data_IF_130407928942
#
_entry.id   IF_130407928942
#
_cell.length_a   1.000
_cell.length_b   1.000
_cell.length_c   1.000
_cell.angle_alpha   90.00
_cell.angle_beta   90.00
_cell.angle_gamma   90.00
#
_symmetry.space_group_name_H-M   'P 1'
#
loop_
_entity.id
_entity.type
_entity.pdbx_description
1 polymer ?
#
# COMPACT_ATOMS: atom_id res chain seq x y z
N UNK A 1 -14.15 5.96 -36.40
CA UNK A 1 -14.44 5.38 -37.20
C UNK A 1 -13.05 5.91 -37.98
N UNK A 2 -13.15 5.08 -39.19
CA UNK A 2 -12.51 5.10 -40.05
C UNK A 2 -11.00 6.12 -40.36
N UNK A 3 -11.76 7.24 -40.46
CA UNK A 3 -11.32 8.80 -40.47
C UNK A 3 -10.40 8.58 -38.86
N UNK A 4 -10.59 8.57 -38.06
CA UNK A 4 -10.29 8.30 -36.34
C UNK A 4 -9.17 7.56 -36.09
N UNK A 5 -9.26 6.25 -36.83
CA UNK A 5 -8.14 5.33 -36.68
C UNK A 5 -7.17 5.65 -37.41
N UNK A 6 -7.22 6.43 -38.87
CA UNK A 6 -6.00 7.11 -39.57
C UNK A 6 -5.37 8.21 -38.54
N UNK A 7 -6.35 9.23 -38.21
CA UNK A 7 -5.48 10.13 -37.20
C UNK A 7 -4.61 9.69 -36.54
N UNK A 8 -5.15 8.36 -35.88
CA UNK A 8 -4.76 7.87 -34.45
C UNK A 8 -3.29 7.81 -34.93
N UNK A 9 -2.92 6.55 -36.44
CA UNK A 9 -1.87 5.76 -36.99
C UNK A 9 -1.05 7.06 -37.52
N UNK A 10 -1.25 8.51 -37.81
CA UNK A 10 -0.67 9.51 -38.18
C UNK A 10 0.42 9.77 -36.80
N UNK A 11 -0.70 10.10 -35.93
CA UNK A 11 0.03 10.44 -34.58
C UNK A 11 0.73 9.69 -33.77
N UNK A 12 0.53 8.14 -34.22
CA UNK A 12 1.46 7.50 -33.48
C UNK A 12 2.39 7.37 -34.36
N UNK A 13 2.87 7.28 -35.37
CA UNK A 13 3.86 7.26 -36.40
C UNK A 13 4.55 8.70 -36.13
N UNK A 14 3.88 10.02 -35.47
CA UNK A 14 4.91 11.02 -35.75
C UNK A 14 5.56 10.94 -34.69
N UNK A 15 4.85 10.42 -33.30
CA UNK A 15 5.39 9.96 -32.02
C UNK A 15 6.92 9.32 -32.34
N UNK A 16 6.52 8.45 -32.72
CA UNK A 16 7.76 7.29 -33.31
C UNK A 16 8.98 7.66 -33.95
N UNK A 17 8.56 8.55 -34.65
CA UNK A 17 9.61 9.57 -35.34
C UNK A 17 10.30 11.00 -34.89
N UNK A 18 9.16 11.15 -34.27
CA UNK A 18 10.08 12.61 -33.43
C UNK A 18 10.67 11.81 -31.89
N UNK A 19 10.02 11.20 -31.18
CA UNK A 19 10.80 10.44 -29.57
C UNK A 19 11.46 8.85 -30.52
N UNK A 20 13.04 9.11 -29.93
CA UNK A 20 13.61 8.06 -30.36
C UNK A 20 13.05 7.45 -29.16
N UNK A 21 13.49 7.84 -28.02
CA UNK A 21 13.46 7.24 -26.26
C UNK A 21 12.76 7.89 -25.60
N UNK A 22 12.21 7.29 -24.97
CA UNK A 22 11.50 7.76 -23.34
C UNK A 22 11.82 7.17 -22.18
N UNK A 23 12.58 7.88 -21.84
CA UNK A 23 12.76 7.71 -20.48
C UNK A 23 12.17 8.32 -19.12
N UNK A 24 11.39 7.04 -18.56
CA UNK A 24 10.64 7.27 -16.97
C UNK A 24 11.68 7.00 -15.97
N UNK A 25 11.40 8.35 -15.29
CA UNK A 25 12.42 8.92 -13.93
C UNK A 25 11.44 7.78 -12.53
N UNK A 26 10.87 6.85 -12.75
CA UNK A 26 10.25 6.52 -12.09
C UNK A 26 9.09 6.88 -10.90
N UNK A 27 8.80 6.35 -9.90
CA UNK A 27 7.56 6.89 -9.02
C UNK A 27 6.35 6.23 -10.23
N UNK A 28 5.85 5.51 -10.50
CA UNK A 28 4.45 5.74 -11.62
C UNK A 28 3.34 4.88 -10.66
N UNK A 29 4.07 4.58 -9.51
CA UNK A 29 2.89 3.99 -8.56
C UNK A 29 2.84 4.57 -7.10
N UNK A 30 3.62 6.26 -7.27
CA UNK A 30 3.19 6.98 -5.95
C UNK A 30 1.77 6.92 -5.31
N UNK A 31 1.39 8.11 -5.15
CA UNK A 31 0.19 8.00 -4.68
C UNK A 31 -0.99 8.40 -5.37
N UNK A 32 -0.84 8.94 -6.45
CA UNK A 32 -1.57 9.27 -7.34
C UNK A 32 -2.45 7.99 -8.34
N UNK A 33 -3.84 8.07 -8.47
CA UNK A 33 -4.70 7.22 -9.50
C UNK A 33 -4.23 7.58 -10.68
N UNK A 34 -4.16 6.10 -11.53
CA UNK A 34 -3.97 5.78 -12.91
C UNK A 34 -2.74 5.12 -13.20
N UNK A 35 -2.00 4.52 -12.17
CA UNK A 35 -0.92 4.04 -12.45
C UNK A 35 -0.85 2.38 -13.57
N UNK A 36 -1.81 2.41 -13.83
CA UNK A 36 -2.53 0.65 -14.48
C UNK A 36 -2.10 1.38 -15.74
N UNK A 37 -3.08 2.67 -15.87
CA UNK A 37 -3.11 2.94 -17.60
C UNK A 37 -1.81 3.75 -18.14
N UNK A 38 -0.59 3.92 -17.11
CA UNK A 38 0.75 4.58 -17.77
C UNK A 38 1.39 3.03 -17.72
N UNK A 39 1.11 2.22 -17.22
CA UNK A 39 1.88 0.84 -17.44
C UNK A 39 1.44 0.10 -18.50
N UNK A 40 0.05 -0.02 -18.75
CA UNK A 40 -0.34 -0.46 -19.93
C UNK A 40 0.38 0.12 -21.44
N UNK A 41 0.13 1.40 -21.33
CA UNK A 41 0.63 2.49 -22.51
C UNK A 41 2.10 2.65 -22.81
N UNK A 42 2.93 1.97 -21.65
CA UNK A 42 4.63 2.04 -21.70
C UNK A 42 4.61 0.68 -21.86
N UNK A 43 3.49 -0.33 -21.83
CA UNK A 43 4.15 -1.42 -23.16
C UNK A 43 4.35 -2.19 -24.02
N UNK A 44 3.20 -0.65 -24.14
CA UNK A 44 2.93 -0.67 -25.54
C UNK A 44 3.93 0.27 -26.64
N UNK A 45 4.68 0.94 -25.44
CA UNK A 45 5.62 2.12 -26.38
C UNK A 45 7.20 1.15 -27.00
N UNK A 46 7.03 1.99 -28.52
CA UNK A 46 8.17 1.39 -29.27
C UNK A 46 9.55 1.56 -28.42
N UNK A 47 9.85 2.25 -27.87
CA UNK A 47 11.25 2.54 -27.19
C UNK A 47 11.19 2.70 -25.75
N UNK A 48 11.05 2.37 -24.82
CA UNK A 48 11.00 3.00 -23.29
C UNK A 48 12.50 2.46 -22.34
N UNK A 49 12.96 3.20 -21.70
CA UNK A 49 13.65 2.68 -20.52
C UNK A 49 13.12 3.15 -19.17
N UNK A 50 12.95 2.44 -18.12
CA UNK A 50 12.40 3.07 -17.03
C UNK A 50 13.63 3.17 -15.50
N UNK A 51 13.53 3.95 -15.10
CA UNK A 51 14.38 4.01 -13.60
C UNK A 51 13.34 4.03 -12.24
N UNK A 52 13.63 2.84 -11.93
CA UNK A 52 11.97 2.64 -10.60
C UNK A 52 12.44 3.02 -9.39
N UNK A 53 11.33 4.05 -9.37
CA UNK A 53 11.70 4.66 -7.87
C UNK A 53 11.32 3.54 -6.62
N UNK A 54 11.19 4.54 -5.18
CA UNK A 54 10.98 3.74 -4.18
C UNK A 54 9.43 3.00 -4.22
N UNK A 55 8.81 3.65 -4.99
CA UNK A 55 7.23 3.33 -4.43
C UNK A 55 6.74 2.14 -5.83
N UNK A 56 7.59 1.96 -6.94
CA UNK A 56 7.37 0.69 -7.82
C UNK A 56 8.41 -0.16 -7.21
N UNK A 57 9.40 -0.09 -6.75
CA UNK A 57 10.09 -1.26 -6.16
C UNK A 57 9.21 -1.98 -4.81
N UNK A 58 8.10 -1.42 -4.60
CA UNK A 58 7.26 -1.83 -3.32
C UNK A 58 6.08 -2.64 -3.86
N UNK A 59 5.38 -2.49 -5.07
CA UNK A 59 4.87 -2.97 -5.96
C UNK A 59 5.43 -4.35 -7.03
N UNK A 60 7.05 -4.20 -7.15
CA UNK A 60 7.71 -5.07 -7.68
C UNK A 60 7.64 -6.34 -6.30
N UNK A 61 7.92 -6.23 -5.24
CA UNK A 61 8.28 -6.31 -3.97
C UNK A 61 6.79 -7.44 -4.24
N UNK A 62 6.18 -6.72 -4.05
CA UNK A 62 4.51 -7.24 -3.55
C UNK A 62 4.26 -8.62 -4.76
N UNK A 63 4.56 -8.42 -5.78
CA UNK A 63 4.10 -9.20 -6.94
C UNK A 63 4.93 -10.52 -7.16
N UNK A 64 6.10 -10.44 -6.69
CA UNK A 64 7.30 -11.23 -6.43
C UNK A 64 7.12 -12.25 -5.07
N UNK A 65 6.30 -11.93 -3.86
CA UNK A 65 5.95 -12.63 -2.87
C UNK A 65 6.21 -12.05 -1.46
N UNK A 66 7.10 -10.28 -1.34
CA UNK A 66 7.31 -10.12 -0.82
C UNK A 66 6.36 -9.32 0.87
N UNK A 67 5.83 -9.90 1.82
CA UNK A 67 4.94 -9.72 1.89
C UNK A 67 4.57 -7.96 3.05
N UNK A 68 5.79 -7.61 3.23
CA UNK A 68 6.28 -5.93 4.23
C UNK A 68 6.20 -5.20 2.83
N UNK A 69 6.50 -5.37 1.80
CA UNK A 69 6.46 -4.61 0.21
C UNK A 69 4.93 -4.83 0.10
N UNK A 70 4.28 -5.82 0.22
CA UNK A 70 2.69 -6.18 -0.23
C UNK A 70 1.86 -4.83 0.64
N UNK A 71 2.25 -5.07 2.24
CA UNK A 71 1.49 -4.60 3.33
C UNK A 71 1.50 -2.87 3.12
N UNK A 72 2.95 -2.64 2.74
CA UNK A 72 3.17 -1.15 2.69
C UNK A 72 2.49 -0.25 1.09
N UNK A 73 2.38 -1.11 0.17
CA UNK A 73 1.67 -0.62 -0.97
C UNK A 73 0.30 -0.83 -0.84
N UNK A 74 -0.31 -1.55 0.03
CA UNK A 74 -1.51 -1.41 0.43
C UNK A 74 -1.85 -0.36 1.40
N UNK A 75 -1.14 -0.32 2.44
CA UNK A 75 -1.39 1.06 3.15
C UNK A 75 -0.81 2.17 2.59
N UNK A 76 0.39 2.01 1.72
CA UNK A 76 -0.34 3.60 1.25
C UNK A 76 -1.30 4.49 0.23
N UNK A 77 -1.99 3.05 -0.46
CA UNK A 77 -3.12 3.06 -1.16
C UNK A 77 -4.15 3.76 -0.35
N UNK A 78 -4.72 3.11 0.93
CA UNK A 78 -5.18 3.41 1.95
C UNK A 78 -5.38 4.86 2.36
N UNK A 79 -4.02 5.17 2.69
CA UNK A 79 -4.01 6.60 2.98
C UNK A 79 -4.18 7.29 1.96
N UNK A 80 -3.90 7.16 0.88
CA UNK A 80 -4.27 8.44 -0.23
C UNK A 80 -5.76 8.05 -0.95
N UNK A 81 -6.35 6.66 -0.53
CA UNK A 81 -7.93 6.43 -1.17
C UNK A 81 -8.09 5.97 -2.48
N UNK A 82 -6.51 5.81 -2.73
CA UNK A 82 -6.12 4.88 -4.25
C UNK A 82 -6.48 3.52 -4.07
N UNK A 83 -7.86 2.98 -3.45
CA UNK A 83 -8.13 1.42 -3.66
C UNK A 83 -8.17 1.16 -5.27
N UNK A 84 -8.76 1.78 -5.92
CA UNK A 84 -8.80 1.77 -7.77
C UNK A 84 -8.30 1.26 -8.40
N UNK A 85 -6.44 2.02 -8.14
CA UNK A 85 -5.86 1.23 -8.44
C UNK A 85 -5.09 -0.36 -8.37
N UNK A 86 -5.67 -0.56 -7.00
CA UNK A 86 -5.39 -1.94 -6.66
C UNK A 86 -6.56 -3.15 -7.05
N UNK A 87 -7.73 -2.63 -6.96
CA UNK A 87 -8.90 -3.38 -7.51
C UNK A 87 -9.60 -3.31 -8.42
N UNK A 88 -9.49 -2.06 -9.16
CA UNK A 88 -10.15 -1.79 -10.62
C UNK A 88 -8.69 -1.99 -11.91
N UNK A 89 -7.32 -1.96 -11.09
CA UNK A 89 -6.55 -1.90 -12.23
C UNK A 89 -5.32 -3.15 -12.20
N UNK A 90 -5.87 -3.82 -11.07
CA UNK A 90 -4.84 -4.77 -10.92
C UNK A 90 -5.48 -5.93 -10.49
N UNK A 91 -7.12 -5.78 -10.34
CA UNK A 91 -7.73 -7.25 -9.76
C UNK A 91 -7.46 -7.82 -8.74
N UNK A 92 -6.80 -6.52 -7.53
CA UNK A 92 -6.76 -7.06 -6.49
C UNK A 92 -7.73 -7.26 -5.39
N UNK A 93 -7.94 -8.43 -4.58
CA UNK A 93 -9.00 -8.86 -3.97
C UNK A 93 -8.58 -8.16 -2.60
N UNK A 94 -9.50 -6.79 -2.17
CA UNK A 94 -9.13 -6.50 -0.88
C UNK A 94 -10.48 -6.29 0.28
N UNK A 95 -11.30 -7.79 -0.04
CA UNK A 95 -12.25 -8.30 0.62
C UNK A 95 -11.85 -8.88 2.14
N UNK A 96 -10.58 -9.83 2.03
CA UNK A 96 -10.20 -9.98 3.13
C UNK A 96 -9.59 -9.60 4.50
N UNK A 97 -8.94 -8.22 3.49
CA UNK A 97 -8.52 -6.84 4.81
C UNK A 97 -9.66 -6.18 5.46
N UNK A 98 -10.57 -5.63 4.41
CA UNK A 98 -12.09 -4.85 4.89
C UNK A 98 -12.79 -5.99 5.53
N UNK A 99 -13.22 -7.26 5.76
CA UNK A 99 -13.94 -8.17 6.71
C UNK A 99 -13.06 -8.27 8.16
N UNK A 100 -11.77 -7.94 7.79
CA UNK A 100 -11.06 -8.16 9.33
C UNK A 100 -10.91 -7.08 9.65
N UNK A 101 -10.86 -6.01 9.34
CA UNK A 101 -11.01 -4.56 9.85
C UNK A 101 -12.32 -3.95 9.98
N UNK A 102 -13.25 -5.07 9.58
CA UNK A 102 -14.68 -4.34 10.50
C UNK A 102 -14.97 -5.39 11.61
N UNK A 103 -14.65 -6.59 12.11
CA UNK A 103 -14.44 -7.89 12.41
C UNK A 103 -13.77 -6.99 13.91
N UNK A 104 -12.51 -6.70 13.45
CA UNK A 104 -11.73 -5.93 14.54
C UNK A 104 -11.77 -5.14 15.10
N UNK A 105 -11.96 -3.71 13.83
CA UNK A 105 -11.51 -2.45 14.45
C UNK A 105 -13.06 -1.96 14.21
N UNK A 106 -14.09 -2.44 14.08
CA UNK A 106 -15.55 -1.92 13.51
C UNK A 106 -16.01 -0.93 14.61
N UNK A 107 -15.76 -0.97 15.93
CA UNK A 107 -15.99 0.06 16.73
C UNK A 107 -15.35 1.47 17.00
N UNK A 108 -13.87 0.92 15.80
CA UNK A 108 -12.48 1.93 16.15
C UNK A 108 -13.12 3.16 15.23
N UNK A 109 -13.45 4.19 15.62
CA UNK A 109 -13.40 5.38 14.85
C UNK A 109 -12.11 5.55 13.35
N UNK A 110 -10.83 5.09 13.90
CA UNK A 110 -9.46 5.08 13.64
C UNK A 110 -9.05 6.51 12.79
N UNK A 111 -9.07 7.43 13.73
CA UNK A 111 -9.53 8.89 13.25
C UNK A 111 -7.81 9.21 12.62
N UNK A 112 -6.74 8.97 13.46
CA UNK A 112 -5.35 8.79 12.64
C UNK A 112 -5.53 8.50 11.62
N UNK A 113 -5.83 7.44 11.16
CA UNK A 113 -5.83 6.35 9.99
C UNK A 113 -7.31 6.96 8.83
N UNK A 114 -7.46 7.82 8.76
CA UNK A 114 -8.78 8.69 8.30
C UNK A 114 -7.83 9.02 6.60
N UNK A 115 -8.41 8.70 5.81
CA UNK A 115 -7.49 8.77 4.23
C UNK A 115 -7.03 9.73 4.34
N UNK A 116 -6.31 10.85 3.48
CA UNK A 116 -6.20 11.92 2.69
C UNK A 116 -7.23 11.78 1.46
N UNK A 117 -8.14 12.02 1.21
CA UNK A 117 -8.68 12.68 0.30
C UNK A 117 -7.91 13.98 -0.77
N UNK A 118 -7.70 13.66 -1.86
CA UNK A 118 -7.21 14.44 -2.90
C UNK A 118 -8.37 15.08 -3.44
N UNK A 119 -8.26 16.51 -4.02
CA UNK A 119 -9.06 17.09 -5.42
C UNK A 119 -9.65 16.33 -6.11
N UNK A 120 -9.70 14.99 -6.29
CA UNK A 120 -10.45 14.26 -7.47
C UNK A 120 -11.91 14.42 -7.01
N UNK A 121 -12.30 13.88 -8.06
CA UNK A 121 -13.60 13.99 -8.35
C UNK A 121 -14.64 12.68 -7.76
N UNK A 122 -13.90 11.88 -6.91
CA UNK A 122 -14.50 11.04 -6.31
C UNK A 122 -15.00 11.13 -4.56
N UNK A 123 -15.98 11.61 -4.81
CA UNK A 123 -16.79 11.65 -3.28
C UNK A 123 -17.30 10.53 -2.60
N UNK A 124 -16.46 10.13 -1.63
CA UNK A 124 -16.48 8.72 -0.80
C UNK A 124 -17.42 9.49 0.23
N UNK A 125 -18.88 8.23 0.69
CA UNK A 125 -19.23 8.54 1.77
C UNK A 125 -18.90 8.23 3.34
N UNK A 126 -18.98 9.08 4.40
CA UNK A 126 -18.60 8.45 5.67
C UNK A 126 -18.46 7.16 5.73
N UNK A 127 -19.17 6.03 5.37
CA UNK A 127 -19.19 4.70 5.81
C UNK A 127 -17.87 4.27 4.71
N UNK A 128 -17.81 4.36 3.87
CA UNK A 128 -16.26 4.11 2.75
C UNK A 128 -15.17 4.62 3.59
N UNK A 129 -15.13 5.75 4.30
CA UNK A 129 -13.74 6.99 4.63
C UNK A 129 -13.86 6.18 6.21
N UNK A 130 -14.54 5.83 7.30
CA UNK A 130 -14.39 4.81 7.85
C UNK A 130 -13.97 3.70 7.23
N UNK A 131 -14.43 2.78 6.69
CA UNK A 131 -13.78 1.02 6.28
C UNK A 131 -12.31 1.75 5.39
N UNK A 132 -12.41 2.51 5.17
CA UNK A 132 -10.64 2.75 4.60
C UNK A 132 -9.71 3.03 5.87
N UNK A 133 -10.29 3.58 6.44
CA UNK A 133 -9.46 3.95 7.90
C UNK A 133 -9.44 3.07 8.77
N UNK A 134 -10.38 2.12 9.12
CA UNK A 134 -10.21 0.55 9.84
C UNK A 134 -9.16 -0.42 9.05
N UNK A 135 -9.41 -0.44 7.38
CA UNK A 135 -8.47 -1.55 6.79
C UNK A 135 -6.84 -0.46 6.92
N UNK A 136 -6.80 0.49 6.59
CA UNK A 136 -5.33 1.20 6.79
C UNK A 136 -4.55 1.35 8.64
N UNK A 137 -5.22 1.50 9.28
CA UNK A 137 -5.05 0.70 10.61
C UNK A 137 -4.57 -0.43 10.33
N UNK A 138 -5.54 -1.56 10.41
CA UNK A 138 -5.75 -2.83 9.93
C UNK A 138 -4.19 -3.08 9.49
N UNK A 139 -3.86 -2.72 8.16
CA UNK A 139 -2.47 -3.15 7.30
C UNK A 139 -1.52 -2.63 7.78
N UNK A 140 -1.44 -1.07 8.43
CA UNK A 140 -0.52 -1.10 9.20
C UNK A 140 0.08 -1.45 10.20
N UNK A 141 -0.67 -1.96 11.24
CA UNK A 141 0.15 -2.89 12.37
C UNK A 141 0.58 -4.41 11.71
N UNK A 142 0.00 -4.65 11.02
CA UNK A 142 0.28 -5.91 9.93
C UNK A 142 1.85 -5.83 9.40
N UNK A 143 1.73 -4.43 8.87
CA UNK A 143 2.96 -4.20 8.00
C UNK A 143 4.40 -4.17 9.32
N UNK A 144 3.99 -3.40 10.14
CA UNK A 144 4.71 -3.30 11.33
C UNK A 144 5.52 -4.80 11.73
N UNK A 145 4.41 -5.76 11.98
CA UNK A 145 5.00 -7.19 12.67
C UNK A 145 6.06 -7.64 11.13
N UNK A 146 5.65 -7.91 9.98
CA UNK A 146 6.11 -8.12 8.81
C UNK A 146 7.30 -7.72 8.95
N UNK A 147 7.73 -6.11 8.91
CA UNK A 147 8.91 -5.32 8.78
C UNK A 147 9.66 -5.88 10.02
N UNK A 148 9.33 -6.04 11.38
CA UNK A 148 10.37 -6.67 12.27
C UNK A 148 10.73 -7.80 11.99
N UNK A 149 9.94 -9.12 11.62
CA UNK A 149 10.46 -10.07 10.70
C UNK A 149 11.67 -10.12 9.86
N UNK A 150 11.80 -8.72 9.20
CA UNK A 150 12.88 -8.58 8.07
C UNK A 150 13.67 -7.75 8.84
N UNK A 151 13.58 -7.46 9.61
CA UNK A 151 14.91 -6.53 11.14
C UNK A 151 15.40 -7.64 11.78
N UNK A 152 14.57 -8.24 12.17
CA UNK A 152 15.02 -9.43 13.09
C UNK A 152 16.03 -10.33 12.60
N UNK A 153 15.93 -10.79 10.83
CA UNK A 153 16.50 -11.86 10.49
C UNK A 153 18.21 -10.98 9.03
N UNK A 154 17.55 -9.52 9.80
CA UNK A 154 19.17 -8.88 8.66
C UNK A 154 19.61 -7.46 9.85
N UNK A 155 19.92 -7.73 11.02
CA UNK A 155 20.43 -7.29 12.23
C UNK A 155 21.56 -6.22 11.25
N UNK A 156 22.46 -6.58 10.60
CA UNK A 156 22.88 -5.89 9.76
C UNK A 156 22.91 -4.44 8.62
N UNK A 157 21.38 -4.38 8.50
CA UNK A 157 20.53 -3.29 8.17
C UNK A 157 20.80 -2.31 9.07
N UNK A 158 20.69 -2.37 10.73
CA UNK A 158 21.07 -1.59 11.84
C UNK A 158 19.49 -0.64 11.45
N UNK A 159 18.17 -1.21 11.97
CA UNK A 159 17.11 -0.95 11.36
C UNK A 159 16.04 -1.05 12.87
N UNK A 160 17.23 -1.23 13.96
CA UNK A 160 16.42 -1.97 15.07
C UNK A 160 15.43 -0.78 15.93
N UNK A 161 15.75 0.43 15.24
CA UNK A 161 14.55 1.73 16.00
C UNK A 161 13.62 1.95 15.50
N UNK A 162 13.45 1.16 14.14
CA UNK A 162 12.32 1.20 13.63
C UNK A 162 11.04 0.30 14.03
N UNK A 163 11.96 -0.64 15.16
CA UNK A 163 10.37 -1.31 15.86
C UNK A 163 10.33 -0.57 16.87
N UNK A 164 9.28 -0.36 16.86
CA UNK A 164 8.22 0.39 17.57
C UNK A 164 7.23 -0.35 18.36
N UNK A 165 6.44 -1.50 18.27
CA UNK A 165 5.15 -2.03 18.91
C UNK A 165 5.31 -2.45 20.08
N UNK A 166 6.93 -2.68 20.26
CA UNK A 166 7.03 -3.42 21.91
C UNK A 166 7.11 -2.07 22.55
N UNK A 167 7.35 -0.64 22.10
CA UNK A 167 7.50 0.64 23.04
C UNK A 167 5.91 0.89 23.29
N UNK A 168 5.00 0.66 23.04
CA UNK A 168 3.85 0.98 23.41
C UNK A 168 3.86 0.49 24.80
N UNK A 169 3.62 1.35 25.04
CA UNK A 169 2.37 1.64 26.70
C UNK A 169 0.88 0.92 26.30
N UNK A 170 0.30 0.51 26.27
CA UNK A 170 -1.51 1.13 26.21
C UNK A 170 -2.23 1.53 27.36
N UNK A 171 -1.40 0.78 28.59
CA UNK A 171 -2.53 0.95 29.42
C UNK A 171 -2.05 2.90 30.10
N UNK A 172 -0.76 3.21 29.79
CA UNK A 172 -0.67 4.80 30.00
C UNK A 172 -1.05 5.00 28.23
N UNK A 173 -1.34 5.03 27.13
CA UNK A 173 -1.57 5.30 25.84
C UNK A 173 -0.38 6.16 25.35
N UNK A 174 0.85 5.74 26.03
CA UNK A 174 1.99 6.31 25.78
C UNK A 174 3.22 5.40 24.49
N UNK A 175 4.01 6.22 23.68
CA UNK A 175 5.34 5.04 23.53
C UNK A 175 6.37 6.37 23.29
N UNK A 176 7.51 4.63 23.88
CA UNK A 176 8.76 5.21 24.15
C UNK A 176 9.60 5.30 22.86
N UNK A 177 9.92 6.46 22.31
CA UNK A 177 10.81 6.31 21.19
C UNK A 177 12.44 5.95 21.85
N UNK A 178 13.28 5.12 20.27
CA UNK A 178 14.92 5.16 20.50
C UNK A 178 15.58 5.61 21.37
N UNK A 179 15.17 7.23 21.35
CA UNK A 179 16.08 8.85 21.50
C UNK A 179 15.22 8.34 23.53
N UNK A 180 14.62 7.69 24.14
CA UNK A 180 13.80 8.18 25.29
C UNK A 180 13.00 9.06 25.32
N UNK A 181 12.38 9.71 24.78
CA UNK A 181 11.47 10.47 24.88
C UNK A 181 10.10 9.84 24.65
N UNK A 182 9.00 10.39 25.82
CA UNK A 182 7.76 9.33 25.63
C UNK A 182 6.62 10.33 25.09
N UNK A 183 5.74 9.87 23.78
CA UNK A 183 4.69 10.90 23.91
C UNK A 183 3.15 10.20 24.34
N UNK A 184 2.15 11.26 23.98
CA UNK A 184 1.10 10.31 24.40
C UNK A 184 0.51 9.79 22.31
N UNK A 185 0.05 8.80 22.46
CA UNK A 185 -0.46 7.95 21.37
C UNK A 185 -1.85 8.77 21.20
N UNK A 186 -2.32 9.02 19.78
CA UNK A 186 -3.87 9.31 19.17
C UNK A 186 -4.75 8.49 19.34
N UNK A 187 -4.21 7.47 19.31
CA UNK A 187 -5.20 6.17 19.25
C UNK A 187 -4.71 4.76 19.69
N UNK A 188 -4.95 4.58 20.89
CA UNK A 188 -4.38 3.36 22.24
C UNK A 188 -5.66 2.23 22.04
N UNK A 189 -6.30 2.18 20.85
CA UNK A 189 -7.07 0.41 20.71
C UNK A 189 -6.43 -0.25 19.66
N UNK A 190 -5.61 -1.53 20.17
CA UNK A 190 -4.27 -2.18 19.45
C UNK A 190 -4.63 -3.85 19.59
N UNK A 191 -6.01 -3.81 19.43
CA UNK A 191 -6.31 -5.52 19.91
C UNK A 191 -5.69 -6.83 19.56
N UNK A 192 -4.58 -6.24 18.28
CA UNK A 192 -3.90 -7.57 17.79
C UNK A 192 -2.53 -7.85 18.18
N UNK A 193 -1.95 -6.43 19.20
CA UNK A 193 -0.82 -6.24 19.10
C UNK A 193 -0.61 -6.95 20.97
N UNK A 194 -0.38 -7.90 21.43
CA UNK A 194 -0.19 -9.45 22.37
C UNK A 194 1.54 -8.16 23.43
N UNK A 195 1.40 -7.76 24.60
CA UNK A 195 2.68 -6.92 25.18
C UNK A 195 3.71 -8.24 25.07
N UNK A 196 2.84 -9.13 25.22
CA UNK A 196 4.45 -10.04 25.57
C UNK A 196 5.16 -10.88 23.78
N UNK A 197 4.81 -11.00 22.62
CA UNK A 197 5.20 -10.86 21.52
C UNK A 197 4.25 -10.05 20.73
N UNK A 198 4.76 -8.81 20.88
CA UNK A 198 4.34 -7.80 19.84
C UNK A 198 3.86 -7.67 18.32
N UNK A 199 5.33 -9.07 18.16
CA UNK A 199 5.24 -8.33 16.55
C UNK A 199 4.98 -10.24 15.92
N UNK A 200 3.74 -10.86 16.75
CA UNK A 200 3.67 -11.94 16.20
C UNK A 200 2.19 -11.79 15.48
N UNK A 201 2.12 -12.62 14.22
CA UNK A 201 0.75 -12.24 13.40
C UNK A 201 -0.09 -13.24 14.62
N UNK A 202 -1.22 -12.48 14.54
CA UNK A 202 -2.44 -13.35 14.80
C UNK A 202 -2.72 -14.35 13.80
N UNK A 203 -3.56 -15.51 13.95
CA UNK A 203 -3.85 -16.25 12.62
C UNK A 203 -4.75 -15.69 11.54
N UNK A 204 -5.97 -14.93 12.11
CA UNK A 204 -6.31 -13.87 11.40
C UNK A 204 -5.80 -12.74 10.67
N UNK A 205 -4.76 -12.40 11.35
CA UNK A 205 -3.81 -11.29 10.56
C UNK A 205 -2.78 -12.22 9.35
N UNK A 206 -2.37 -13.72 9.70
CA UNK A 206 -1.85 -14.64 8.55
C UNK A 206 -2.45 -14.80 7.87
N UNK A 207 -3.84 -14.80 8.11
CA UNK A 207 -4.87 -15.71 6.90
C UNK A 207 -5.02 -14.37 6.02
N UNK A 208 -5.41 -12.85 6.60
CA UNK A 208 -5.62 -11.88 5.45
C UNK A 208 -4.67 -11.68 5.01
N UNK A 209 -2.75 -12.06 4.99
CA UNK A 209 -2.40 -11.64 4.66
C UNK A 209 -1.42 -12.88 3.10
N UNK A 210 -1.96 -13.78 3.79
CA UNK A 210 -1.81 -15.18 2.81
C UNK A 210 -2.79 -14.47 1.25
N UNK A 211 -3.93 -14.45 2.08
CA UNK A 211 -5.30 -13.85 0.61
C UNK A 211 -4.34 -12.93 -0.17
N UNK A 212 -4.24 -11.90 0.32
CA UNK A 212 -3.54 -10.73 -0.19
C UNK A 212 -2.35 -11.29 -0.99
N UNK A 213 -1.48 -11.72 -0.36
CA UNK A 213 -0.73 -12.28 -1.02
C UNK A 213 -1.07 -13.35 -2.25
N UNK A 214 -2.00 -13.82 -2.22
CA UNK A 214 -2.30 -14.80 -3.40
C UNK A 214 -3.03 -14.25 -4.46
N UNK A 215 -4.04 -12.86 -3.72
CA UNK A 215 -4.20 -11.80 -5.00
C UNK A 215 -3.17 -11.32 -6.17
N UNK A 216 -1.91 -10.60 -4.95
CA UNK A 216 -0.87 -10.36 -5.65
C UNK A 216 -0.19 -10.63 -6.72
N UNK A 217 -0.14 -11.96 -6.25
CA UNK A 217 0.87 -12.97 -7.08
C UNK A 217 0.29 -13.44 -8.44
N UNK A 218 -0.98 -13.49 -8.55
CA UNK A 218 -2.48 -14.27 -9.14
C UNK A 218 -2.90 -12.74 -10.42
N UNK A 219 -2.76 -11.84 -9.64
CA UNK A 219 -3.11 -10.81 -11.23
C UNK A 219 -2.94 -11.04 -12.14
N UNK A 220 -3.82 -10.33 -13.16
CA UNK A 220 -3.91 -10.87 -14.84
C UNK A 220 -3.07 -9.64 -15.28
N UNK A 221 -2.46 -8.77 -14.49
CA UNK A 221 -1.51 -7.74 -14.84
C UNK A 221 -0.14 -7.52 -14.30
#
# INVERSE_FOLDING_TARGET
GQADDFIIAICETIQRLAIDRLHIVGDVFDRGPGAQFIMDKLLTYHNVDIQWGNHDMLWMGAAVGNTASMANAIRIALRYANLSTLENGYGINMLPLARFAMEVYGKDPCTPFTPKLGDADETYDEKSILLMGQMHKAIAIIQFKLEHQIIARHPEYGMEDRDLLHRINQAEGTITLPNGETYPLKDTFFPTIDPNDPYKLTEAEADVVAKLLHSFRHSEK
#
